data_IF_560743502244
#
_entry.id   IF_560743502244
#
_cell.length_a   1.000
_cell.length_b   1.000
_cell.length_c   1.000
_cell.angle_alpha   90.00
_cell.angle_beta   90.00
_cell.angle_gamma   90.00
#
_symmetry.space_group_name_H-M   'P 1'
#
loop_
_entity.id
_entity.type
_entity.pdbx_description
1 polymer ?
#
# COMPACT_ATOMS: atom_id res chain seq x y z
N UNK A 1 4.37 10.30 7.93
CA UNK A 1 5.77 9.46 7.81
C UNK A 1 6.60 9.44 8.99
N UNK A 2 5.91 9.72 9.91
CA UNK A 2 6.61 10.48 11.65
C UNK A 2 7.85 9.30 11.81
N UNK A 3 7.41 7.82 11.81
CA UNK A 3 8.07 6.35 12.14
C UNK A 3 9.38 5.53 11.18
N UNK A 4 8.82 5.75 10.03
CA UNK A 4 9.27 5.01 8.88
C UNK A 4 10.75 5.36 9.04
N UNK A 5 11.79 4.12 9.18
CA UNK A 5 13.46 4.19 8.89
C UNK A 5 13.70 4.47 10.49
N UNK A 6 13.35 5.10 11.77
CA UNK A 6 13.89 5.46 13.15
C UNK A 6 14.01 4.05 13.92
N UNK A 7 15.38 3.52 14.34
CA UNK A 7 15.64 2.65 14.68
C UNK A 7 15.33 2.87 16.47
N UNK A 8 15.12 4.49 17.10
CA UNK A 8 14.74 5.11 18.59
C UNK A 8 13.80 5.24 18.84
N UNK A 9 12.83 5.32 19.88
CA UNK A 9 12.03 5.76 20.14
C UNK A 9 11.65 7.38 20.29
N UNK A 10 13.48 7.57 21.15
CA UNK A 10 13.40 8.74 21.52
C UNK A 10 13.94 9.75 20.65
N UNK A 11 14.42 9.25 19.68
CA UNK A 11 14.50 9.96 18.08
C UNK A 11 13.07 10.67 17.38
N UNK A 12 12.05 9.99 17.70
CA UNK A 12 10.60 10.28 17.48
C UNK A 12 10.66 11.25 18.46
N UNK A 13 10.44 10.95 19.75
CA UNK A 13 9.92 11.90 20.56
C UNK A 13 10.71 13.45 20.51
N UNK A 14 12.01 13.54 20.06
CA UNK A 14 12.70 14.81 20.08
C UNK A 14 12.32 14.99 18.99
N UNK A 15 12.18 14.62 17.62
CA UNK A 15 11.56 15.06 16.38
C UNK A 15 9.99 15.54 17.25
N UNK A 16 9.11 14.84 17.55
CA UNK A 16 7.96 15.39 17.47
C UNK A 16 8.21 16.93 18.74
N UNK A 17 8.74 16.87 19.52
CA UNK A 17 9.27 17.69 20.20
C UNK A 17 9.90 19.15 19.70
N UNK A 18 10.23 18.84 18.91
CA UNK A 18 11.18 19.97 18.27
C UNK A 18 10.46 20.78 17.17
N UNK A 19 9.41 19.97 16.42
CA UNK A 19 8.38 20.26 15.77
C UNK A 19 7.35 21.25 16.08
N UNK A 20 7.15 20.70 17.61
CA UNK A 20 5.75 21.62 18.26
C UNK A 20 6.67 22.75 18.98
N UNK A 21 7.92 22.58 18.96
CA UNK A 21 8.70 24.20 19.45
C UNK A 21 9.47 25.00 18.16
N UNK A 22 9.25 24.48 17.00
CA UNK A 22 8.85 25.57 15.66
C UNK A 22 7.78 26.04 15.39
N UNK A 23 7.03 25.38 15.50
CA UNK A 23 5.21 25.67 15.39
C UNK A 23 4.88 26.85 16.62
N UNK A 24 5.77 27.09 17.57
CA UNK A 24 5.29 27.73 18.74
C UNK A 24 6.51 27.73 19.85
N UNK A 25 7.25 29.07 19.45
CA UNK A 25 8.28 28.90 20.24
C UNK A 25 8.31 29.15 22.02
N UNK A 26 6.90 29.27 22.30
CA UNK A 26 6.63 29.03 24.01
C UNK A 26 5.91 27.59 24.34
N UNK A 27 6.45 26.68 23.12
CA UNK A 27 6.31 25.32 23.65
C UNK A 27 7.59 24.97 24.46
N UNK A 28 7.78 24.21 25.33
CA UNK A 28 8.50 23.43 26.02
C UNK A 28 8.43 22.02 26.14
N UNK A 29 9.79 21.65 27.18
CA UNK A 29 9.80 20.37 27.28
C UNK A 29 8.59 20.05 28.58
N UNK A 30 8.38 21.10 29.17
CA UNK A 30 7.40 20.77 30.67
C UNK A 30 5.95 20.85 29.53
N UNK A 31 5.35 21.44 28.59
CA UNK A 31 4.15 21.62 28.17
C UNK A 31 3.92 20.28 26.93
N UNK A 32 5.30 19.95 26.61
CA UNK A 32 5.07 18.35 26.13
C UNK A 32 4.89 17.41 26.77
N UNK A 33 5.68 17.33 28.34
CA UNK A 33 5.90 16.92 29.30
C UNK A 33 4.37 16.12 29.96
N UNK A 34 3.52 17.82 29.94
CA UNK A 34 2.18 17.39 30.35
C UNK A 34 1.07 16.86 29.41
N UNK A 35 1.22 17.07 28.28
CA UNK A 35 0.37 16.84 26.82
C UNK A 35 0.73 14.94 26.83
N UNK A 36 1.70 14.87 26.99
CA UNK A 36 2.03 12.71 27.04
C UNK A 36 1.72 12.52 28.60
N UNK A 37 1.15 13.16 29.52
CA UNK A 37 0.85 12.79 30.84
C UNK A 37 2.05 12.23 31.51
N UNK A 38 2.69 13.11 31.28
CA UNK A 38 4.31 12.54 32.13
C UNK A 38 4.87 13.76 33.00
N UNK A 39 5.69 13.30 34.13
CA UNK A 39 6.66 14.06 34.84
C UNK A 39 7.36 14.47 33.89
N UNK A 40 7.44 16.32 33.84
CA UNK A 40 8.33 16.52 33.16
C UNK A 40 10.14 16.23 33.32
N UNK A 41 10.45 15.82 34.81
CA UNK A 41 11.75 14.33 34.87
C UNK A 41 11.48 13.56 34.29
N UNK A 42 10.69 12.96 34.49
CA UNK A 42 10.67 11.79 33.88
C UNK A 42 10.85 12.11 32.53
N UNK A 43 10.32 12.11 31.50
CA UNK A 43 10.49 12.81 30.29
C UNK A 43 11.79 13.33 29.87
N UNK A 44 12.27 13.97 30.46
CA UNK A 44 14.05 14.55 30.27
C UNK A 44 14.58 12.76 30.82
N UNK A 45 14.56 12.35 31.94
CA UNK A 45 15.11 11.14 32.11
C UNK A 45 14.93 10.01 31.16
N UNK A 46 13.58 9.96 30.14
CA UNK A 46 13.67 9.05 29.11
C UNK A 46 14.52 9.57 27.38
N UNK A 47 13.99 11.06 27.37
CA UNK A 47 14.66 11.61 26.21
C UNK A 47 16.36 11.23 26.48
N UNK A 48 16.97 11.34 27.79
CA UNK A 48 18.55 11.30 27.76
C UNK A 48 18.86 9.81 28.16
N UNK A 49 17.72 8.57 28.10
CA UNK A 49 18.10 7.62 28.10
C UNK A 49 18.61 6.69 29.31
N UNK A 50 18.61 7.40 30.41
CA UNK A 50 18.65 7.55 31.99
C UNK A 50 17.25 6.52 32.54
N UNK A 51 16.31 6.40 31.82
CA UNK A 51 14.77 5.90 31.68
C UNK A 51 14.41 5.01 30.85
N UNK A 52 13.63 4.09 30.66
CA UNK A 52 13.07 3.40 30.56
C UNK A 52 11.37 3.87 30.49
N UNK A 53 10.67 3.62 29.29
CA UNK A 53 9.12 3.46 28.74
C UNK A 53 8.54 1.58 28.83
N UNK A 54 7.63 1.55 29.79
CA UNK A 54 7.16 0.45 29.82
C UNK A 54 6.33 0.24 27.82
N UNK A 55 5.62 -0.41 27.66
CA UNK A 55 4.71 -0.98 26.40
C UNK A 55 3.57 -0.24 26.60
N UNK A 56 2.75 -0.40 27.93
CA UNK A 56 1.61 0.40 28.08
C UNK A 56 1.56 2.04 28.22
N UNK A 57 2.72 2.71 28.97
CA UNK A 57 3.11 3.85 28.56
C UNK A 57 3.10 4.35 27.30
N UNK A 58 3.75 3.31 26.37
CA UNK A 58 4.31 3.73 25.10
C UNK A 58 2.82 3.58 24.26
N UNK A 59 2.26 3.05 24.64
CA UNK A 59 0.61 2.96 23.68
C UNK A 59 0.03 4.13 24.32
N UNK A 60 -0.41 4.39 25.41
CA UNK A 60 -1.22 5.92 26.05
C UNK A 60 -0.02 7.21 25.23
N UNK A 61 1.17 7.34 25.21
CA UNK A 61 1.92 7.92 24.43
C UNK A 61 1.57 8.11 22.82
N UNK A 62 1.56 7.11 22.46
CA UNK A 62 1.15 6.55 20.81
C UNK A 62 -0.21 7.33 20.51
N UNK A 63 -1.16 7.07 21.26
CA UNK A 63 -2.32 7.27 21.53
C UNK A 63 -2.20 8.84 21.41
N UNK A 64 -1.91 9.64 22.19
CA UNK A 64 -1.48 11.11 22.38
C UNK A 64 -0.84 12.10 21.14
N UNK A 65 0.10 11.37 20.81
CA UNK A 65 0.44 12.08 19.65
C UNK A 65 -0.08 11.89 18.16
N UNK A 66 -0.97 10.98 18.52
CA UNK A 66 -1.98 10.44 16.91
C UNK A 66 -1.68 9.51 15.97
N UNK A 67 -1.26 8.68 16.50
CA UNK A 67 -0.39 7.53 15.78
C UNK A 67 -1.38 6.96 15.16
N UNK A 68 -1.29 6.44 13.64
CA UNK A 68 -2.10 5.13 13.36
C UNK A 68 -2.02 3.85 14.27
N UNK A 69 -2.54 2.86 13.86
CA UNK A 69 -2.50 1.89 14.85
C UNK A 69 -1.20 1.02 14.52
N UNK A 70 -1.02 1.00 13.21
CA UNK A 70 0.47 0.59 12.43
C UNK A 70 1.30 1.29 13.11
N UNK A 71 1.50 2.23 13.23
CA UNK A 71 2.30 3.51 13.93
C UNK A 71 2.60 3.30 15.33
N UNK A 72 1.47 2.87 16.00
CA UNK A 72 1.51 3.19 17.22
C UNK A 72 2.09 1.57 17.66
N UNK A 73 2.02 0.24 17.22
CA UNK A 73 2.39 -0.77 16.65
C UNK A 73 3.85 -0.87 16.89
N UNK A 74 4.77 -0.13 15.49
CA UNK A 74 5.85 -0.26 15.79
C UNK A 74 6.74 0.57 16.87
N UNK A 75 6.21 2.07 17.61
CA UNK A 75 6.58 3.10 18.67
C UNK A 75 6.96 1.88 20.01
N UNK A 76 5.50 0.94 20.31
CA UNK A 76 5.48 0.17 21.19
C UNK A 76 6.37 -0.98 21.12
N UNK A 77 6.62 -1.44 20.00
CA UNK A 77 7.86 -2.48 19.66
C UNK A 77 9.13 -1.96 19.95
N UNK A 78 9.41 -0.59 19.51
CA UNK A 78 10.49 0.19 19.72
C UNK A 78 10.68 0.07 21.16
N UNK A 79 10.48 0.56 21.68
CA UNK A 79 10.33 0.73 23.65
C UNK A 79 10.32 -0.51 23.81
N UNK A 80 9.18 -1.76 23.64
CA UNK A 80 9.66 -3.03 24.24
C UNK A 80 11.10 -3.68 23.45
N UNK A 81 11.47 -3.70 22.36
CA UNK A 81 12.86 -4.21 22.11
C UNK A 81 14.24 -3.61 23.04
N UNK A 82 13.66 -2.59 23.59
CA UNK A 82 14.73 -1.89 24.63
C UNK A 82 14.65 -2.06 25.94
N UNK A 83 13.53 -2.10 26.29
CA UNK A 83 13.25 -2.02 27.89
C UNK A 83 12.44 -3.33 28.22
N UNK A 84 12.00 -4.18 27.46
CA UNK A 84 11.06 -4.98 28.36
C UNK A 84 11.68 -6.12 29.46
N UNK A 85 11.24 -6.15 30.59
CA UNK A 85 11.97 -7.41 31.46
C UNK A 85 12.40 -8.85 31.21
N UNK A 86 11.69 -9.22 30.34
CA UNK A 86 11.90 -10.42 29.94
C UNK A 86 12.90 -10.28 28.50
N UNK A 87 14.04 -11.23 28.49
CA UNK A 87 14.98 -11.05 27.30
C UNK A 87 13.95 -11.58 26.33
N UNK A 88 13.14 -13.01 26.59
CA UNK A 88 12.51 -13.54 25.15
C UNK A 88 11.44 -12.39 24.82
N UNK A 89 10.82 -11.01 25.60
CA UNK A 89 9.73 -10.32 25.08
C UNK A 89 10.78 -8.91 23.82
N UNK A 90 11.81 -8.56 24.51
CA UNK A 90 12.71 -8.19 23.94
C UNK A 90 13.17 -8.60 22.53
N UNK A 91 13.36 -9.36 22.23
CA UNK A 91 13.85 -10.37 21.04
C UNK A 91 12.68 -10.37 20.45
N UNK A 92 11.21 -11.07 21.04
CA UNK A 92 9.38 -10.68 19.95
C UNK A 92 9.62 -9.64 19.53
N UNK A 93 9.95 -8.19 20.25
CA UNK A 93 9.69 -7.08 19.50
C UNK A 93 10.88 -6.81 18.52
N UNK A 94 12.20 -7.32 18.65
CA UNK A 94 12.91 -6.86 17.72
C UNK A 94 12.81 -8.19 16.14
N UNK A 95 12.31 -9.28 16.49
CA UNK A 95 11.41 -9.75 14.81
C UNK A 95 10.37 -9.46 14.65
N UNK A 96 9.50 -8.68 15.27
CA UNK A 96 8.25 -7.65 15.06
C UNK A 96 8.75 -6.16 13.87
N UNK A 97 10.01 -5.72 14.88
CA UNK A 97 10.36 -4.76 13.62
C UNK A 97 11.13 -5.39 12.71
N UNK A 98 12.16 -6.13 13.11
CA UNK A 98 12.11 -6.71 11.33
C UNK A 98 11.50 -7.04 10.42
N UNK A 99 10.27 -7.85 11.01
CA UNK A 99 9.18 -7.91 9.91
C UNK A 99 8.94 -6.69 9.48
N UNK A 100 8.79 -5.87 10.23
CA UNK A 100 7.85 -4.83 9.80
C UNK A 100 8.98 -3.61 9.01
N UNK A 101 10.30 -3.70 9.25
CA UNK A 101 10.92 -2.73 8.34
C UNK A 101 11.43 -3.79 6.67
N UNK A 102 11.40 -5.11 7.33
CA UNK A 102 11.47 -5.77 5.59
C UNK A 102 9.81 -5.51 4.84
N UNK A 103 8.68 -5.45 5.65
CA UNK A 103 7.20 -5.30 5.06
C UNK A 103 7.14 -4.26 4.33
N UNK A 104 8.25 -2.39 5.18
CA UNK A 104 8.12 -1.17 4.86
C UNK A 104 9.11 -1.21 3.54
N UNK A 105 10.21 -1.23 3.49
CA UNK A 105 11.26 -1.68 2.43
C UNK A 105 10.79 -2.41 1.22
N UNK A 106 10.49 -3.46 1.76
CA UNK A 106 9.04 -3.98 0.08
C UNK A 106 8.44 -3.24 0.29
N UNK A 107 7.57 -2.64 0.64
CA UNK A 107 6.69 -1.93 0.08
C UNK A 107 6.87 -0.24 -0.95
N UNK A 108 7.81 0.10 -0.12
CA UNK A 108 8.66 1.36 -0.57
C UNK A 108 8.92 0.92 -2.32
N UNK A 109 9.80 -0.15 -2.24
CA UNK A 109 10.14 -0.83 -3.67
C UNK A 109 8.90 -1.59 -4.05
N UNK A 110 7.81 -1.72 -3.81
CA UNK A 110 6.85 -1.88 -4.64
C UNK A 110 6.01 -1.02 -5.17
N UNK A 111 6.06 0.60 -4.48
CA UNK A 111 5.29 1.60 -4.68
C UNK A 111 6.39 2.59 -6.43
N UNK A 112 7.52 1.76 -6.10
CA UNK A 112 8.16 2.51 -7.09
C UNK A 112 8.22 1.72 -8.04
N UNK A 113 8.38 0.76 -8.02
CA UNK A 113 8.18 -0.24 -9.17
C UNK A 113 6.53 0.23 -9.73
N UNK A 114 5.70 -0.02 -8.71
CA UNK A 114 4.19 0.31 -9.47
C UNK A 114 4.59 1.57 -9.77
N UNK A 115 5.15 2.67 -9.22
CA UNK A 115 4.87 4.06 -10.61
C UNK A 115 5.42 3.95 -11.41
N UNK A 116 6.38 3.02 -12.07
CA UNK A 116 6.87 2.92 -13.37
C UNK A 116 6.15 2.00 -14.11
N UNK A 117 5.33 1.20 -13.45
CA UNK A 117 4.58 0.22 -14.26
C UNK A 117 2.57 0.77 -14.03
N UNK A 118 2.67 2.31 -13.63
CA UNK A 118 1.44 2.60 -13.39
C UNK A 118 0.45 2.67 -14.63
N UNK A 119 0.53 2.46 -15.61
CA UNK A 119 -0.47 2.65 -17.03
C UNK A 119 -1.21 1.32 -17.28
N UNK A 120 -2.16 1.12 -17.63
CA UNK A 120 -3.00 -0.18 -17.25
C UNK A 120 -2.79 -0.86 -18.50
N UNK A 121 -2.27 -0.97 -19.24
CA UNK A 121 -1.49 -1.88 -19.84
C UNK A 121 -0.70 -3.07 -19.60
N UNK A 122 0.45 -2.03 -18.64
CA UNK A 122 1.58 -3.14 -18.61
C UNK A 122 1.15 -4.46 -17.62
N UNK A 123 -0.57 -3.65 -16.51
CA UNK A 123 -1.17 -5.27 -16.20
C UNK A 123 -1.67 -6.12 -16.97
N UNK A 124 -2.56 -5.49 -17.83
CA UNK A 124 -2.79 -6.04 -18.88
C UNK A 124 -2.03 -6.84 -19.82
N UNK A 125 -0.98 -6.55 -19.71
CA UNK A 125 -0.17 -7.62 -20.64
C UNK A 125 0.41 -8.51 -19.69
N UNK A 126 1.26 -8.40 -18.42
CA UNK A 126 1.33 -9.21 -17.78
C UNK A 126 0.44 -10.89 -17.72
N UNK A 127 -1.06 -10.24 -17.58
CA UNK A 127 -1.98 -11.10 -17.88
C UNK A 127 -1.94 -11.84 -19.15
N UNK A 128 -1.99 -11.01 -20.22
CA UNK A 128 -2.07 -11.72 -21.41
C UNK A 128 -1.02 -12.81 -21.89
N UNK A 129 0.75 -12.76 -21.13
CA UNK A 129 2.42 -13.38 -20.99
C UNK A 129 1.25 -14.96 -20.65
N UNK A 130 0.17 -14.77 -19.50
CA UNK A 130 -0.43 -16.49 -19.25
C UNK A 130 -1.10 -16.95 -20.08
N UNK A 131 -1.36 -16.42 -21.17
CA UNK A 131 -2.44 -17.18 -22.29
C UNK A 131 -1.62 -17.97 -23.01
N UNK A 132 -2.38 -19.36 -23.56
CA UNK A 132 -1.57 -19.43 -25.39
C UNK A 132 -1.31 -19.39 -26.12
N UNK A 133 -2.46 -18.36 -26.51
CA UNK A 133 -1.83 -17.58 -27.52
C UNK A 133 -1.20 -16.42 -27.69
N UNK A 134 -0.39 -16.13 -26.73
CA UNK A 134 0.23 -15.02 -26.63
C UNK A 134 1.74 -15.38 -27.23
N UNK A 135 1.90 -13.71 -27.87
CA UNK A 135 3.18 -13.23 -28.61
C UNK A 135 4.23 -12.12 -28.32
N UNK A 136 5.16 -12.73 -28.18
CA UNK A 136 6.43 -11.59 -28.06
C UNK A 136 6.76 -10.80 -29.13
N UNK A 137 5.52 -9.93 -29.39
CA UNK A 137 5.99 -9.33 -30.64
C UNK A 137 4.96 -7.89 -30.30
N UNK A 138 5.34 -6.55 -30.32
CA UNK A 138 4.63 -5.80 -29.86
C UNK A 138 3.40 -5.28 -30.73
N UNK A 139 3.71 -5.85 -32.51
CA UNK A 139 2.30 -5.79 -33.15
C UNK A 139 0.91 -6.08 -32.87
N UNK A 140 1.33 -7.29 -32.39
CA UNK A 140 0.16 -8.44 -31.71
C UNK A 140 -0.01 -7.87 -30.54
N UNK A 141 0.82 -7.37 -29.50
CA UNK A 141 0.44 -6.69 -28.65
C UNK A 141 -0.20 -5.51 -28.57
N UNK A 142 -0.46 -5.14 -29.49
CA UNK A 142 -0.26 -3.20 -29.87
C UNK A 142 -2.16 -3.63 -30.21
N UNK A 143 -2.57 -4.55 -31.24
CA UNK A 143 -3.42 -4.79 -31.73
C UNK A 143 -4.43 -5.60 -30.44
N UNK A 144 -3.84 -6.28 -29.32
CA UNK A 144 -4.39 -7.23 -28.71
C UNK A 144 -5.07 -6.39 -27.08
N UNK A 145 -4.37 -5.05 -27.04
CA UNK A 145 -4.45 -3.89 -25.97
C UNK A 145 -5.36 -2.42 -26.88
N UNK A 146 -5.13 -2.69 -27.96
CA UNK A 146 -5.46 -1.36 -28.43
C UNK A 146 -4.43 -0.27 -28.09
N UNK A 147 -2.97 -0.25 -27.79
CA UNK A 147 -1.78 0.54 -27.78
C UNK A 147 -1.20 0.71 -29.04
N UNK A 148 -0.24 1.61 -28.79
CA UNK A 148 0.32 1.89 -29.99
C UNK A 148 1.35 0.68 -29.94
N UNK A 149 2.74 0.07 -31.19
CA UNK A 149 3.47 -0.74 -30.96
C UNK A 149 4.62 0.00 -30.51
N UNK A 150 5.47 1.17 -30.31
CA UNK A 150 6.11 2.00 -29.15
C UNK A 150 6.08 2.08 -27.92
N UNK A 151 4.42 2.01 -27.70
CA UNK A 151 4.15 1.50 -25.86
C UNK A 151 4.11 0.03 -25.84
N UNK A 152 3.76 -0.73 -26.89
CA UNK A 152 3.63 -2.53 -26.68
C UNK A 152 5.36 -3.00 -26.35
N UNK A 153 6.12 -2.01 -27.02
CA UNK A 153 7.37 -2.69 -26.64
C UNK A 153 8.14 -2.41 -25.75
N UNK A 154 7.80 -0.29 -25.38
CA UNK A 154 8.61 0.15 -24.56
C UNK A 154 7.75 -0.50 -22.64
N UNK A 155 6.66 -0.93 -22.79
CA UNK A 155 6.10 -1.86 -21.73
C UNK A 155 6.92 -3.41 -21.70
N UNK A 156 6.87 -3.96 -22.49
CA UNK A 156 8.02 -5.10 -22.47
C UNK A 156 9.23 -4.77 -21.51
N UNK A 157 10.09 -4.05 -22.44
CA UNK A 157 11.36 -3.99 -22.13
C UNK A 157 11.35 -2.97 -20.44
N UNK A 158 9.91 -2.63 -20.11
CA UNK A 158 10.07 -1.71 -18.82
C UNK A 158 9.80 -2.96 -17.47
N UNK A 159 8.85 -4.04 -17.98
CA UNK A 159 8.86 -5.07 -17.54
C UNK A 159 9.55 -6.20 -17.21
N UNK A 160 10.66 -6.14 -18.00
CA UNK A 160 12.15 -6.82 -17.77
C UNK A 160 13.04 -6.67 -17.10
N UNK A 161 13.25 -5.14 -16.73
CA UNK A 161 13.89 -3.93 -16.33
C UNK A 161 13.51 -4.04 -15.23
N UNK A 162 11.94 -4.38 -14.35
CA UNK A 162 11.90 -4.38 -13.59
C UNK A 162 11.74 -5.68 -12.47
N UNK A 163 12.24 -6.52 -13.37
CA UNK A 163 12.07 -8.16 -12.68
C UNK A 163 10.74 -8.55 -13.09
N UNK A 164 9.29 -8.13 -13.72
CA UNK A 164 8.47 -8.68 -13.60
C UNK A 164 8.38 -10.05 -14.37
N UNK A 165 9.04 -9.89 -15.26
CA UNK A 165 8.77 -10.90 -16.64
C UNK A 165 10.22 -11.40 -16.71
N UNK A 166 10.68 -12.16 -17.31
CA UNK A 166 11.97 -12.75 -17.76
C UNK A 166 11.73 -12.98 -19.67
N UNK A 167 12.81 -12.83 -20.41
CA UNK A 167 12.59 -13.20 -22.41
C UNK A 167 13.96 -14.28 -21.73
N UNK A 168 13.86 -15.08 -22.39
CA UNK A 168 14.82 -16.32 -22.15
C UNK A 168 14.72 -17.39 -23.42
N UNK A 169 15.65 -16.92 -24.63
CA UNK A 169 15.52 -17.98 -26.08
C UNK A 169 13.84 -17.46 -27.08
N UNK A 170 13.39 -16.26 -26.64
CA UNK A 170 12.32 -16.08 -27.50
C UNK A 170 11.14 -16.12 -26.12
N UNK A 171 10.77 -16.99 -25.03
CA UNK A 171 10.09 -17.47 -24.34
C UNK A 171 10.04 -16.39 -23.13
N UNK A 172 8.97 -15.36 -22.82
CA UNK A 172 8.59 -14.90 -21.84
C UNK A 172 8.03 -15.68 -21.09
N UNK A 173 8.49 -15.14 -19.30
CA UNK A 173 8.13 -15.82 -18.17
C UNK A 173 7.96 -14.74 -17.21
N UNK A 174 6.67 -15.29 -16.67
CA UNK A 174 6.51 -14.26 -15.31
C UNK A 174 7.29 -14.43 -14.34
N UNK A 175 7.67 -13.39 -13.42
CA UNK A 175 8.77 -13.49 -12.23
C UNK A 175 8.30 -13.45 -11.38
N UNK A 176 6.96 -12.58 -11.27
CA UNK A 176 6.27 -12.63 -9.50
C UNK A 176 4.68 -12.60 -10.07
N UNK A 177 3.68 -13.26 -9.35
CA UNK A 177 2.47 -12.95 -8.79
C UNK A 177 2.24 -11.33 -8.87
N UNK A 178 1.92 -10.50 -9.71
CA UNK A 178 1.74 -9.20 -9.43
C UNK A 178 0.80 -8.83 -8.27
N UNK A 179 1.04 -8.55 -6.66
CA UNK A 179 -0.30 -8.29 -5.95
C UNK A 179 -0.71 -6.64 -6.35
N UNK A 180 -2.02 -7.17 -6.03
CA UNK A 180 -3.09 -5.90 -6.56
C UNK A 180 -2.16 -4.33 -5.90
N UNK A 181 -2.54 -3.28 -6.05
CA UNK A 181 -2.13 -1.96 -5.45
C UNK A 181 -2.48 -1.97 -4.05
N UNK A 182 -1.78 -1.55 -3.08
CA UNK A 182 -2.16 -1.61 -1.67
C UNK A 182 -2.80 -0.34 -1.69
N UNK A 183 -3.97 -0.13 -1.08
CA UNK A 183 -5.16 0.55 -1.24
C UNK A 183 -4.68 2.23 0.20
N UNK A 184 -3.33 1.70 0.44
CA UNK A 184 -3.49 2.74 1.88
C UNK A 184 -2.77 4.04 1.71
N UNK A 185 -1.60 4.16 0.70
CA UNK A 185 -1.44 4.77 0.21
C UNK A 185 -1.42 6.10 -0.69
N UNK A 186 -2.14 7.10 -0.65
CA UNK A 186 -2.44 7.91 -1.84
C UNK A 186 -1.21 8.18 -2.74
N UNK A 187 -1.58 7.97 -4.15
CA UNK A 187 -0.54 8.10 -4.88
C UNK A 187 -1.01 8.55 -5.90
N UNK A 188 -0.42 9.65 -7.21
CA UNK A 188 -0.46 10.32 -8.26
C UNK A 188 -0.63 8.94 -9.08
N UNK A 189 0.18 8.17 -8.94
CA UNK A 189 0.56 7.00 -10.07
C UNK A 189 -1.41 6.32 -9.76
N UNK A 190 -1.37 5.05 -8.38
CA UNK A 190 -2.71 4.77 -8.30
C UNK A 190 -4.01 5.57 -8.30
N UNK A 191 -3.86 7.27 -8.57
CA UNK A 191 -5.08 8.14 -9.43
C UNK A 191 -5.02 7.82 -10.86
N UNK A 192 -3.65 7.87 -11.50
CA UNK A 192 -3.54 7.57 -13.05
C UNK A 192 -4.02 6.41 -13.19
N UNK A 193 -3.71 5.20 -13.21
CA UNK A 193 -4.29 3.69 -12.99
C UNK A 193 -6.04 3.86 -13.21
N UNK A 194 -6.52 4.23 -11.90
CA UNK A 194 -7.71 3.99 -12.11
C UNK A 194 -8.56 4.80 -12.86
N UNK A 195 -8.20 6.10 -12.93
CA UNK A 195 -8.70 7.12 -14.51
C UNK A 195 -8.64 6.18 -15.84
N UNK A 196 -7.26 5.48 -15.55
CA UNK A 196 -7.32 4.54 -16.91
C UNK A 196 -8.28 3.47 -17.24
N UNK A 197 -8.01 2.65 -15.83
CA UNK A 197 -9.27 1.82 -15.83
C UNK A 197 -10.62 2.66 -16.10
N UNK A 198 -10.89 3.41 -15.72
CA UNK A 198 -12.23 3.91 -15.40
C UNK A 198 -12.97 4.35 -17.59
N UNK A 199 -11.50 4.84 -17.62
CA UNK A 199 -11.55 4.96 -19.59
C UNK A 199 -11.52 3.92 -20.12
N UNK A 200 -11.06 3.27 -19.52
CA UNK A 200 -11.51 1.44 -20.83
C UNK A 200 -12.65 0.92 -20.16
N UNK A 201 -13.05 1.39 -18.95
CA UNK A 201 -14.54 0.64 -18.38
C UNK A 201 -15.67 1.66 -19.70
N UNK A 202 -15.24 2.55 -19.56
CA UNK A 202 -16.35 3.60 -20.45
C UNK A 202 -16.08 3.03 -22.22
N UNK A 203 -15.01 2.91 -22.27
CA UNK A 203 -15.18 2.25 -24.08
C UNK A 203 -15.57 1.10 -23.54
N UNK A 204 -15.51 -0.05 -23.20
CA UNK A 204 -16.33 -1.04 -22.48
C UNK A 204 -17.53 -1.27 -22.53
N UNK A 205 -18.11 -0.68 -22.39
CA UNK A 205 -19.73 0.67 -22.32
C UNK A 205 -20.30 0.71 -23.90
N UNK A 206 -19.17 1.31 -24.34
CA UNK A 206 -19.97 1.55 -25.84
C UNK A 206 -19.57 0.72 -26.90
N UNK A 207 -18.27 -0.15 -26.74
CA UNK A 207 -18.26 -0.72 -27.95
C UNK A 207 -18.07 -2.24 -27.90
N UNK A 208 -18.56 -2.77 -26.44
CA UNK A 208 -18.59 -4.38 -26.10
C UNK A 208 -19.79 -4.54 -26.15
N UNK A 209 -20.46 -6.28 -26.74
CA UNK A 209 -21.26 -6.92 -26.81
C UNK A 209 -21.49 -7.42 -25.49
N UNK A 210 -23.06 -7.39 -24.94
CA UNK A 210 -23.29 -7.86 -23.64
C UNK A 210 -22.94 -8.60 -23.07
N UNK A 211 -22.43 -9.54 -23.62
CA UNK A 211 -22.20 -10.98 -23.68
C UNK A 211 -20.86 -10.94 -22.62
N UNK A 212 -19.66 -9.74 -23.58
CA UNK A 212 -18.82 -9.80 -22.57
C UNK A 212 -18.30 -8.93 -21.47
N UNK A 213 -19.43 -8.02 -21.51
CA UNK A 213 -19.51 -7.32 -20.63
C UNK A 213 -20.79 -7.62 -19.25
N UNK A 214 -20.33 -6.86 -17.52
CA UNK A 214 -21.27 -6.75 -17.02
C UNK A 214 -21.17 -5.44 -16.01
N UNK A 215 -21.94 -4.31 -16.55
CA UNK A 215 -22.10 -3.25 -15.48
C UNK A 215 -23.30 -3.01 -14.72
N UNK A 216 -22.82 -2.58 -13.39
CA UNK A 216 -23.79 -2.59 -12.46
C UNK A 216 -23.77 -1.51 -11.16
N UNK A 217 -24.46 -1.02 -11.30
CA UNK A 217 -24.47 0.62 -9.96
C UNK A 217 -25.56 -0.24 -8.95
N UNK A 218 -25.33 0.22 -7.76
CA UNK A 218 -26.02 0.56 -6.45
C UNK A 218 -25.74 1.82 -5.82
N UNK A 219 -26.90 2.23 -5.02
CA UNK A 219 -26.92 3.62 -4.45
C UNK A 219 -27.30 3.00 -2.98
N UNK A 220 -26.48 2.84 -1.91
CA UNK A 220 -26.41 2.19 -0.37
C UNK A 220 -26.48 3.08 0.34
N UNK A 221 -27.27 3.82 1.67
CA UNK A 221 -26.94 4.68 2.74
C UNK A 221 -26.26 3.47 3.77
N UNK A 222 -24.73 3.94 4.19
CA UNK A 222 -24.26 3.36 5.03
C UNK A 222 -23.80 3.98 6.51
N UNK A 223 -23.47 3.35 7.39
CA UNK A 223 -22.99 4.05 8.49
C UNK A 223 -21.34 4.32 8.53
N UNK A 224 -20.37 5.77 8.46
CA UNK A 224 -19.05 5.80 7.82
C UNK A 224 -18.21 4.92 8.31
N UNK A 225 -18.66 4.54 10.14
CA UNK A 225 -17.64 4.01 10.44
C UNK A 225 -17.30 2.78 10.52
N UNK A 226 -18.78 1.73 9.51
CA UNK A 226 -18.34 0.70 8.90
C UNK A 226 -17.71 0.73 7.57
N UNK A 227 -17.00 1.46 7.14
CA UNK A 227 -16.53 1.79 6.04
C UNK A 227 -14.91 0.69 6.39
N UNK A 228 -14.53 0.30 6.99
CA UNK A 228 -13.32 -0.43 6.58
C UNK A 228 -13.84 -1.75 6.54
N UNK A 229 -14.89 -2.26 7.19
CA UNK A 229 -15.83 -3.55 7.07
C UNK A 229 -15.90 -3.66 5.51
N UNK A 230 -16.56 -2.80 4.72
CA UNK A 230 -17.42 -2.60 3.56
C UNK A 230 -15.71 -2.78 2.67
N UNK A 231 -14.86 -2.31 2.85
CA UNK A 231 -13.52 -2.44 1.99
C UNK A 231 -12.54 -3.49 2.27
N UNK A 232 -13.28 -4.32 3.56
CA UNK A 232 -12.45 -5.61 4.17
C UNK A 232 -13.79 -6.97 3.07
N UNK A 233 -14.69 -6.75 2.69
CA UNK A 233 -15.66 -7.41 1.99
C UNK A 233 -15.55 -7.20 0.39
N UNK A 234 -15.38 -5.61 -0.47
CA UNK A 234 -14.66 -6.08 -1.60
C UNK A 234 -13.57 -7.07 -1.70
N UNK A 235 -12.70 -6.31 -1.14
CA UNK A 235 -11.06 -7.21 -1.21
C UNK A 235 -11.17 -8.90 -1.38
N UNK A 236 -12.50 -9.39 -0.33
CA UNK A 236 -12.50 -10.71 -0.07
C UNK A 236 -13.43 -11.50 -1.31
N UNK A 237 -14.46 -10.06 -1.41
CA UNK A 237 -14.69 -10.82 -2.73
C UNK A 237 -14.05 -10.69 -4.13
N UNK A 238 -13.06 -9.81 -4.81
CA UNK A 238 -12.11 -9.55 -5.43
C UNK A 238 -11.31 -10.88 -5.58
N UNK A 239 -10.70 -11.20 -4.19
CA UNK A 239 -9.86 -12.53 -4.61
C UNK A 239 -10.75 -13.27 -4.52
N UNK A 240 -12.33 -13.82 -4.11
CA UNK A 240 -12.50 -15.06 -4.44
C UNK A 240 -13.21 -15.30 -6.05
N UNK A 241 -13.73 -14.25 -6.45
CA UNK A 241 -13.80 -14.02 -7.88
C UNK A 241 -13.00 -14.83 -8.42
N UNK A 242 -11.64 -14.06 -8.61
CA UNK A 242 -10.50 -14.50 -9.49
C UNK A 242 -10.53 -15.50 -9.48
N UNK A 243 -10.47 -16.06 -7.97
CA UNK A 243 -9.78 -17.80 -7.97
C UNK A 243 -10.85 -18.63 -8.15
N UNK A 244 -12.08 -17.95 -8.57
CA UNK A 244 -13.14 -19.00 -8.92
C UNK A 244 -13.01 -19.18 -10.38
N UNK A 245 -12.95 -18.17 -11.22
CA UNK A 245 -12.82 -17.80 -12.94
C UNK A 245 -10.74 -18.58 -13.41
N UNK A 246 -10.02 -18.34 -12.10
CA UNK A 246 -9.20 -19.11 -12.77
C UNK A 246 -8.79 -20.70 -13.42
N UNK A 247 -8.86 -21.18 -14.35
CA UNK A 247 -8.78 -22.28 -15.02
C UNK A 247 -7.42 -23.04 -15.34
N UNK A 248 -6.40 -22.00 -14.85
CA UNK A 248 -5.41 -22.36 -15.17
C UNK A 248 -4.35 -22.52 -16.73
N UNK A 249 -4.14 -23.52 -17.05
CA UNK A 249 -4.01 -23.36 -18.49
C UNK A 249 -4.88 -23.33 -19.63
N UNK A 250 -6.12 -23.22 -18.98
CA UNK A 250 -7.16 -23.34 -20.23
C UNK A 250 -7.91 -21.89 -19.89
N UNK A 251 -6.97 -20.89 -19.13
CA UNK A 251 -7.29 -19.32 -19.75
C UNK A 251 -7.30 -19.41 -21.12
N UNK A 252 -7.64 -18.15 -21.98
CA UNK A 252 -7.83 -18.11 -23.04
C UNK A 252 -8.02 -16.37 -23.29
N UNK A 253 -8.57 -16.05 -22.17
CA UNK A 253 -8.89 -14.18 -22.18
C UNK A 253 -8.55 -13.38 -21.24
N UNK A 254 -8.60 -12.08 -21.09
CA UNK A 254 -8.10 -11.86 -19.93
C UNK A 254 -9.11 -10.18 -19.84
N UNK A 255 -10.15 -10.38 -18.61
CA UNK A 255 -10.86 -9.76 -18.30
C UNK A 255 -10.34 -8.85 -16.88
N UNK A 256 -11.29 -7.45 -16.93
CA UNK A 256 -10.52 -6.49 -16.16
C UNK A 256 -12.12 -6.31 -14.66
N UNK A 257 -11.88 -7.08 -13.80
CA UNK A 257 -12.94 -6.68 -13.24
C UNK A 257 -12.55 -5.47 -12.03
N UNK A 258 -13.16 -3.89 -12.21
CA UNK A 258 -12.80 -2.74 -11.11
C UNK A 258 -14.46 -2.55 -10.63
N UNK A 259 -14.06 -2.44 -9.27
CA UNK A 259 -14.69 -2.11 -8.59
C UNK A 259 -14.73 -0.78 -7.78
N UNK A 260 -15.54 0.17 -7.88
CA UNK A 260 -15.52 1.80 -7.06
C UNK A 260 -16.82 1.73 -6.11
N UNK A 261 -16.14 1.73 -4.66
CA UNK A 261 -17.06 2.13 -3.67
C UNK A 261 -16.79 3.97 -2.75
N UNK A 262 -17.84 4.45 -3.27
CA UNK A 262 -17.25 5.94 -2.85
C UNK A 262 -18.61 6.78 -2.46
N UNK A 263 -17.75 7.90 -1.82
CA UNK A 263 -18.62 8.81 -1.11
C UNK A 263 -19.23 9.84 -2.45
N UNK A 264 -20.89 9.71 -2.83
CA UNK A 264 -21.50 10.47 -3.60
C UNK A 264 -21.63 12.24 -2.86
N UNK A 265 -21.32 12.65 -2.04
CA UNK A 265 -21.40 13.75 -1.82
C UNK A 265 -20.47 14.10 -1.42
N UNK A 266 -20.19 15.51 -2.96
CA UNK A 266 -19.79 16.03 -2.93
C UNK A 266 -18.44 16.62 -1.47
N UNK A 267 -17.24 16.57 -1.44
CA UNK A 267 -16.30 17.15 -0.42
C UNK A 267 -16.34 18.66 -0.18
N UNK A 268 -17.18 19.20 0.66
CA UNK A 268 -17.00 20.52 1.11
C UNK A 268 -15.69 21.02 0.92
N UNK A 269 -15.29 21.95 -0.13
CA UNK A 269 -14.14 22.59 -0.50
C UNK A 269 -14.04 23.56 0.80
#
# INVERSE_FOLDING_TARGET
>A
MLIAGETDYRRILKRELESRCQQNARYSLRAFARDLALPASRLSEVLNGKQGLSRERASGIATTLGFSASESDVFCDLVESQHARGRVNRELAKVRLEKNRINSSFHDLQLDAFQAVSDWYHFALIQLISLPEFKNDPAWISKALGISAVEARDAMERLERLKLIEVKRGKVTRLQEFVAVNEQTPSSAIRKFHRQVLERAMLALDNQPLEERSFSAIFVPIDKQRMVEAKRWIKNFRRRFCRKLDAGDANNSVYCLSVQFFNIKEAQK
#
